data_IF_106241824869
#
_entry.id   IF_106241824869
#
_cell.length_a   1.000
_cell.length_b   1.000
_cell.length_c   1.000
_cell.angle_alpha   90.00
_cell.angle_beta   90.00
_cell.angle_gamma   90.00
#
_symmetry.space_group_name_H-M   'P 1'
#
loop_
_entity.id
_entity.type
_entity.pdbx_description
1 polymer ?
#
# COMPACT_ATOMS: atom_id res chain seq x y z
N UNK A 1 -22.70 -18.43 9.25
CA UNK A 1 -21.21 -18.76 9.68
C UNK A 1 -20.36 -17.71 10.08
N UNK A 2 -19.60 -18.02 11.15
CA UNK A 2 -19.40 -16.60 11.84
C UNK A 2 -17.64 -16.93 10.62
N UNK A 3 -17.24 -15.33 10.41
CA UNK A 3 -15.97 -15.34 10.13
C UNK A 3 -14.54 -15.56 11.12
N UNK A 4 -13.83 -16.92 10.42
CA UNK A 4 -12.91 -16.78 11.60
C UNK A 4 -11.74 -15.77 11.21
N UNK A 5 -11.67 -14.83 11.52
CA UNK A 5 -11.06 -12.95 11.28
C UNK A 5 -9.62 -13.50 11.38
N UNK A 6 -9.17 -14.70 12.71
CA UNK A 6 -7.73 -14.31 12.90
C UNK A 6 -6.81 -15.64 11.11
N UNK A 7 -7.53 -16.61 11.02
CA UNK A 7 -7.02 -17.20 9.55
C UNK A 7 -7.52 -16.18 8.68
N UNK A 8 -8.20 -15.35 8.57
CA UNK A 8 -8.00 -14.38 7.18
C UNK A 8 -7.21 -13.69 7.34
N UNK A 9 -6.75 -12.78 8.48
CA UNK A 9 -5.92 -11.95 8.77
C UNK A 9 -4.41 -12.69 8.18
N UNK A 10 -3.84 -13.70 8.84
CA UNK A 10 -3.09 -14.68 8.63
C UNK A 10 -2.94 -14.95 7.35
N UNK A 11 -3.83 -15.05 6.56
CA UNK A 11 -4.11 -15.05 5.34
C UNK A 11 -3.32 -13.72 4.24
N UNK A 12 -4.25 -12.50 4.65
CA UNK A 12 -3.65 -11.55 4.07
C UNK A 12 -2.75 -10.62 4.07
N UNK A 13 -2.16 -11.44 5.43
CA UNK A 13 -0.57 -10.87 5.72
C UNK A 13 0.51 -11.83 5.27
N UNK A 14 -0.02 -13.33 4.58
CA UNK A 14 1.47 -13.67 3.17
C UNK A 14 1.24 -13.15 2.40
N UNK A 15 0.36 -12.02 1.76
CA UNK A 15 0.18 -11.45 0.62
C UNK A 15 1.07 -10.19 0.64
N UNK A 16 2.00 -9.73 1.48
CA UNK A 16 3.26 -9.43 1.49
C UNK A 16 4.37 -9.50 1.91
N UNK A 17 5.58 -9.43 0.70
CA UNK A 17 6.68 -9.61 0.53
C UNK A 17 7.79 -9.19 1.49
N UNK A 18 7.17 -8.88 2.72
CA UNK A 18 8.55 -8.68 3.88
C UNK A 18 10.34 -9.03 3.69
N UNK A 19 9.96 -10.37 3.51
CA UNK A 19 11.54 -11.02 3.86
C UNK A 19 12.33 -11.21 2.76
N UNK A 20 12.07 -10.85 1.22
CA UNK A 20 12.86 -11.18 0.72
C UNK A 20 13.15 -9.89 -0.71
N UNK A 21 13.14 -8.87 -0.22
CA UNK A 21 13.56 -7.13 -0.93
C UNK A 21 14.41 -6.47 0.17
N UNK A 22 14.97 -7.28 0.69
CA UNK A 22 16.48 -6.68 1.63
C UNK A 22 18.07 -6.83 0.86
N UNK A 23 18.32 -5.50 1.00
CA UNK A 23 19.47 -5.42 0.69
C UNK A 23 20.97 -6.23 0.75
N UNK A 24 21.89 -6.78 0.47
CA UNK A 24 22.58 -6.80 0.43
C UNK A 24 23.32 -5.75 1.09
N UNK A 25 24.52 -5.71 2.04
CA UNK A 25 25.56 -4.45 2.50
C UNK A 25 26.36 -3.63 1.38
N UNK A 26 26.57 -2.81 1.37
CA UNK A 26 26.16 -1.73 0.11
C UNK A 26 28.40 -2.25 0.23
N UNK A 27 28.11 -1.92 -1.40
CA UNK A 27 29.91 -1.60 -2.19
C UNK A 27 29.72 -0.66 -3.71
N UNK A 28 29.58 0.74 -3.45
CA UNK A 28 29.36 1.53 -4.03
C UNK A 28 28.55 0.71 -5.68
N UNK A 29 27.17 1.22 -5.79
CA UNK A 29 26.52 0.70 -6.92
C UNK A 29 26.17 2.27 -8.10
N UNK A 30 26.82 2.16 -8.90
CA UNK A 30 26.62 2.55 -10.28
C UNK A 30 24.82 2.29 -10.08
N UNK A 31 23.88 3.57 -9.84
CA UNK A 31 22.57 3.40 -10.29
C UNK A 31 22.06 1.99 -11.50
N UNK A 32 21.56 1.71 -11.16
CA UNK A 32 21.15 0.43 -12.38
C UNK A 32 20.76 0.84 -13.42
N UNK A 33 20.72 0.26 -15.31
CA UNK A 33 20.11 1.69 -16.00
C UNK A 33 19.04 1.15 -15.95
N UNK A 34 17.90 2.02 -16.25
CA UNK A 34 16.58 2.33 -16.43
C UNK A 34 16.18 0.38 -17.02
N UNK A 35 14.52 0.38 -16.41
CA UNK A 35 14.10 -1.27 -16.67
C UNK A 35 14.09 -1.06 -18.67
N UNK A 36 14.12 -1.99 -19.74
CA UNK A 36 13.50 -2.35 -20.70
C UNK A 36 12.14 -2.54 -20.98
N UNK A 37 11.55 -2.19 -21.77
CA UNK A 37 10.12 -2.90 -22.44
C UNK A 37 9.87 -4.05 -22.25
N UNK A 38 10.44 -4.99 -22.13
CA UNK A 38 10.87 -6.74 -21.75
C UNK A 38 10.10 -6.81 -20.78
N UNK A 39 11.34 -6.20 -19.36
CA UNK A 39 11.23 -6.14 -17.99
C UNK A 39 9.98 -5.70 -17.62
N UNK A 40 9.69 -4.28 -18.05
CA UNK A 40 8.03 -4.12 -17.56
C UNK A 40 7.06 -4.73 -18.33
N UNK A 41 6.86 -5.59 -18.92
CA UNK A 41 5.86 -6.62 -19.36
C UNK A 41 6.00 -7.41 -18.78
N UNK A 42 7.14 -8.10 -18.23
CA UNK A 42 7.56 -9.06 -17.46
C UNK A 42 6.58 -8.50 -15.75
N UNK A 43 7.38 -7.75 -15.38
CA UNK A 43 6.49 -7.45 -14.29
C UNK A 43 5.30 -7.18 -14.20
N UNK A 44 4.34 -6.31 -15.43
CA UNK A 44 3.29 -5.97 -15.19
C UNK A 44 2.68 -7.60 -15.42
N UNK A 45 3.17 -8.84 -16.53
CA UNK A 45 2.74 -9.86 -16.19
C UNK A 45 2.23 -11.07 -14.87
N UNK A 46 3.66 -11.16 -13.81
CA UNK A 46 3.57 -11.34 -12.82
C UNK A 46 3.13 -10.55 -11.66
N UNK A 47 2.54 -9.05 -11.87
CA UNK A 47 2.04 -8.61 -10.52
C UNK A 47 0.33 -8.70 -11.16
N UNK A 48 0.13 -8.99 -12.18
CA UNK A 48 -1.46 -9.17 -12.91
C UNK A 48 -1.87 -8.08 -13.30
N UNK A 49 -1.05 -6.54 -13.56
CA UNK A 49 -1.28 -4.81 -13.24
C UNK A 49 -0.91 -4.76 -14.59
N UNK A 50 -1.40 -3.54 -15.42
CA UNK A 50 -0.69 -2.82 -16.12
C UNK A 50 -0.45 -1.24 -15.07
N UNK A 51 0.81 -0.87 -15.15
CA UNK A 51 1.33 0.16 -14.89
C UNK A 51 0.88 1.45 -15.71
N UNK A 52 0.33 2.59 -14.34
CA UNK A 52 0.12 3.99 -15.21
C UNK A 52 0.93 3.98 -16.04
N UNK A 53 0.62 5.04 -17.21
CA UNK A 53 1.19 4.96 -18.41
C UNK A 53 2.72 6.01 -17.95
N UNK A 54 2.56 7.19 -16.77
CA UNK A 54 3.51 8.31 -16.28
C UNK A 54 4.20 7.08 -15.26
N UNK A 55 4.06 6.35 -14.75
CA UNK A 55 5.14 5.48 -13.82
C UNK A 55 5.48 4.29 -14.95
N UNK A 56 5.00 4.30 -15.96
CA UNK A 56 5.65 3.44 -17.14
C UNK A 56 6.49 3.61 -17.39
N UNK A 57 6.32 5.16 -18.19
CA UNK A 57 7.25 6.34 -18.89
C UNK A 57 8.33 5.89 -17.98
N UNK A 58 8.14 6.42 -16.77
CA UNK A 58 9.46 6.61 -15.52
C UNK A 58 10.27 5.34 -15.54
N UNK A 59 10.04 4.37 -15.20
CA UNK A 59 10.67 3.30 -15.15
C UNK A 59 11.67 2.70 -16.46
N UNK A 60 10.93 3.32 -17.39
CA UNK A 60 11.81 2.92 -18.98
C UNK A 60 12.93 4.16 -18.64
N UNK A 61 13.07 5.31 -17.85
CA UNK A 61 13.49 6.38 -18.76
C UNK A 61 14.52 6.66 -17.50
N UNK A 62 14.45 6.50 -16.43
CA UNK A 62 15.31 7.08 -15.09
C UNK A 62 15.49 5.37 -14.47
N UNK A 63 16.36 5.32 -14.12
CA UNK A 63 16.96 4.42 -12.97
C UNK A 63 16.65 4.23 -11.55
N UNK A 64 15.38 3.97 -11.56
CA UNK A 64 14.26 4.46 -10.81
C UNK A 64 14.95 4.28 -9.07
N UNK A 65 15.37 5.49 -8.74
CA UNK A 65 16.38 5.52 -7.39
C UNK A 65 16.76 7.07 -7.49
N UNK A 66 15.80 7.34 -6.19
CA UNK A 66 15.79 8.30 -5.42
C UNK A 66 14.67 8.17 -4.73
N UNK A 67 13.63 9.52 -4.27
CA UNK A 67 12.20 9.10 -3.39
C UNK A 67 11.13 8.34 -4.06
N UNK A 68 11.03 7.66 -5.11
CA UNK A 68 10.59 6.66 -5.20
C UNK A 68 11.14 5.13 -5.09
N UNK A 69 10.31 3.75 -4.74
CA UNK A 69 10.81 2.78 -4.29
C UNK A 69 11.30 2.07 -5.97
N UNK A 70 12.53 1.36 -5.75
CA UNK A 70 12.84 0.51 -7.20
C UNK A 70 11.99 -0.20 -7.19
N UNK A 71 11.44 -0.68 -8.73
CA UNK A 71 10.79 -1.75 -9.18
C UNK A 71 11.93 -2.49 -9.59
N UNK A 72 12.00 -3.88 -9.19
CA UNK A 72 13.15 -4.63 -9.38
C UNK A 72 12.51 -6.09 -9.38
N UNK A 73 13.49 -7.07 -10.05
CA UNK A 73 13.03 -8.41 -9.69
C UNK A 73 14.49 -8.84 -8.74
N UNK A 74 13.60 -9.94 -7.61
CA UNK A 74 14.47 -10.74 -6.61
C UNK A 74 14.32 -12.07 -6.82
N UNK A 75 15.00 -12.93 -5.84
CA UNK A 75 14.45 -14.04 -5.37
C UNK A 75 13.01 -14.73 -5.22
N UNK A 76 11.95 -13.26 -4.93
CA UNK A 76 10.47 -13.38 -4.86
C UNK A 76 9.39 -13.09 -5.67
N UNK A 77 10.22 -12.98 -6.91
CA UNK A 77 9.91 -12.08 -8.02
C UNK A 77 9.87 -10.77 -8.33
N UNK A 78 9.13 -9.82 -8.99
CA UNK A 78 9.10 -8.47 -9.66
C UNK A 78 7.96 -7.66 -7.64
N UNK A 79 8.57 -6.82 -7.71
CA UNK A 79 8.38 -5.94 -6.23
C UNK A 79 9.19 -3.94 -6.13
N UNK A 80 8.45 -3.66 -5.10
CA UNK A 80 9.41 -2.56 -4.92
C UNK A 80 10.67 -2.62 -3.80
N UNK A 81 11.44 -2.42 -4.20
CA UNK A 81 12.84 -2.48 -3.27
C UNK A 81 12.70 -1.68 -1.86
N UNK A 82 12.45 -1.86 -0.53
CA UNK A 82 12.44 -1.32 0.91
C UNK A 82 11.04 -1.35 0.63
N UNK A 83 9.63 -1.55 0.01
CA UNK A 83 8.53 -1.59 0.70
C UNK A 83 8.41 -2.79 0.68
N UNK A 84 7.65 -3.27 2.08
CA UNK A 84 7.04 -4.56 2.51
C UNK A 84 5.87 -4.56 3.20
N UNK A 85 5.09 -3.19 2.74
CA UNK A 85 3.53 -2.86 3.13
C UNK A 85 2.22 -3.26 1.79
N UNK A 86 3.24 -3.28 0.71
CA UNK A 86 2.30 -3.64 -0.68
C UNK A 86 2.25 -5.28 -0.71
N UNK A 87 0.67 -5.36 -0.66
CA UNK A 87 0.03 -6.66 -0.57
C UNK A 87 -0.18 -6.99 -1.93
N UNK A 88 0.32 -7.84 -2.22
CA UNK A 88 0.60 -8.68 -3.82
C UNK A 88 -0.65 -9.22 -4.39
N UNK A 89 -0.76 -9.85 -2.96
CA UNK A 89 -2.72 -10.59 -3.59
C UNK A 89 -3.59 -9.78 -4.01
N UNK A 90 -3.61 -8.37 -3.44
CA UNK A 90 -4.71 -7.04 -3.23
C UNK A 90 -3.97 -6.60 -4.30
N UNK A 91 -3.48 -6.79 -5.41
CA UNK A 91 -2.41 -5.47 -6.72
C UNK A 91 -4.07 -5.20 -7.50
N UNK A 92 -4.91 -6.57 -7.92
CA UNK A 92 -5.87 -7.02 -8.84
C UNK A 92 -6.96 -6.21 -8.92
N UNK A 93 -7.33 -6.36 -7.36
CA UNK A 93 -8.76 -5.56 -6.55
C UNK A 93 -8.58 -4.36 -6.85
N UNK A 94 -9.48 -3.28 -7.39
CA UNK A 94 -10.20 -2.36 -7.14
C UNK A 94 -9.77 -1.53 -5.96
N UNK A 95 -8.76 -0.23 -6.20
CA UNK A 95 -8.62 1.14 -5.14
C UNK A 95 -9.91 1.17 -4.35
N UNK A 96 -10.55 1.26 -3.31
CA UNK A 96 -11.46 1.85 -2.66
C UNK A 96 -11.38 3.09 -2.50
N UNK A 97 -12.63 3.96 -2.68
CA UNK A 97 -12.41 5.30 -2.07
C UNK A 97 -12.62 5.41 -0.68
N UNK A 98 -12.05 5.74 0.05
CA UNK A 98 -12.14 6.23 1.39
C UNK A 98 -13.70 6.33 2.31
N UNK A 99 -14.68 7.44 0.99
CA UNK A 99 -16.33 7.22 1.70
C UNK A 99 -17.24 6.00 1.28
N UNK A 100 -16.19 4.73 0.67
CA UNK A 100 -16.83 3.62 0.58
C UNK A 100 -17.07 2.76 1.80
N UNK A 101 -15.65 3.00 2.44
CA UNK A 101 -15.76 1.92 3.81
C UNK A 101 -15.88 2.93 5.04
N UNK A 102 -15.83 3.90 4.63
CA UNK A 102 -16.27 5.06 6.10
C UNK A 102 -17.67 4.33 7.39
N UNK A 103 -18.50 4.10 6.60
CA UNK A 103 -19.42 3.32 7.04
C UNK A 103 -19.22 2.45 8.13
N UNK A 104 -18.54 1.14 7.44
CA UNK A 104 -18.04 -0.20 8.06
C UNK A 104 -16.99 0.06 9.40
N UNK A 105 -15.65 1.24 8.92
CA UNK A 105 -15.40 1.29 9.42
C UNK A 105 -15.78 2.13 11.50
N UNK A 106 -16.99 2.98 10.97
CA UNK A 106 -17.72 3.46 11.76
C UNK A 106 -18.22 2.17 12.91
N UNK A 107 -18.68 1.04 11.86
CA UNK A 107 -18.98 -0.11 12.94
C UNK A 107 -18.15 -0.57 13.33
N UNK A 108 -16.92 -0.56 12.96
CA UNK A 108 -15.80 -2.00 13.36
C UNK A 108 -15.20 -1.37 14.56
N UNK A 109 -14.93 0.23 14.58
CA UNK A 109 -14.71 0.80 15.73
C UNK A 109 -15.66 1.06 16.72
N UNK A 110 -16.73 1.13 16.73
CA UNK A 110 -17.95 1.23 18.08
C UNK A 110 -17.84 -0.13 18.35
N UNK A 111 -17.41 -1.11 17.79
CA UNK A 111 -17.35 -2.96 17.79
C UNK A 111 -15.80 -3.20 18.85
N UNK A 112 -14.96 -2.28 19.29
CA UNK A 112 -13.88 -1.91 19.75
C UNK A 112 -13.99 -2.98 21.55
N UNK A 113 -13.89 -3.91 21.30
CA UNK A 113 -14.32 -5.07 22.72
C UNK A 113 -13.40 -4.04 23.90
N UNK A 114 -14.26 -3.86 25.01
CA UNK A 114 -13.89 -3.34 26.41
C UNK A 114 -13.74 -3.99 27.09
N UNK A 115 -12.80 -3.82 28.56
CA UNK A 115 -12.61 -4.52 29.39
C UNK A 115 -13.71 -5.37 30.24
N UNK A 116 -14.23 -3.87 30.44
CA UNK A 116 -15.81 -3.67 31.42
C UNK A 116 -17.18 -4.76 30.75
N UNK A 117 -16.87 -5.36 29.80
CA UNK A 117 -18.35 -5.74 29.12
C UNK A 117 -18.11 -7.20 29.50
N UNK A 118 -16.35 -8.00 29.48
CA UNK A 118 -16.07 -9.53 29.82
C UNK A 118 -16.29 -9.59 31.29
N UNK A 119 -16.58 -10.94 31.79
CA UNK A 119 -16.64 -12.03 32.83
C UNK A 119 -14.83 -12.37 33.32
N UNK A 120 -13.99 -11.96 32.27
CA UNK A 120 -12.95 -12.17 32.87
C UNK A 120 -11.61 -11.69 31.67
N UNK A 121 -10.49 -10.96 31.78
CA UNK A 121 -9.66 -11.24 31.01
C UNK A 121 -9.24 -11.95 29.59
N UNK A 122 -9.50 -13.20 30.08
CA UNK A 122 -9.58 -13.89 29.04
C UNK A 122 -10.46 -14.05 27.50
N UNK A 123 -12.14 -13.99 28.46
CA UNK A 123 -12.75 -14.04 27.33
C UNK A 123 -12.05 -12.42 26.52
N UNK A 124 -12.05 -11.48 27.14
CA UNK A 124 -11.48 -10.02 26.51
C UNK A 124 -10.73 -10.02 25.43
N UNK A 125 -9.88 -11.10 25.79
CA UNK A 125 -8.19 -11.10 25.31
C UNK A 125 -9.10 -12.15 23.85
N UNK A 126 -9.64 -13.14 23.88
CA UNK A 126 -10.04 -13.49 23.10
C UNK A 126 -10.67 -12.97 21.90
N UNK A 127 -12.32 -12.13 22.56
CA UNK A 127 -12.30 -11.17 21.62
C UNK A 127 -12.08 -9.77 21.20
N UNK A 128 -11.04 -9.43 21.77
CA UNK A 128 -9.83 -8.54 21.23
C UNK A 128 -9.30 -9.20 20.30
N UNK A 129 -8.66 -10.18 20.44
CA UNK A 129 -8.17 -10.36 19.04
C UNK A 129 -8.43 -11.09 18.00
N UNK A 130 -10.05 -11.41 17.82
CA UNK A 130 -10.67 -11.74 16.89
C UNK A 130 -10.82 -10.12 15.85
N UNK A 131 -11.38 -9.25 17.01
CA UNK A 131 -11.83 -7.39 16.29
C UNK A 131 -10.28 -6.71 15.87
N UNK A 132 -9.05 -7.23 16.26
CA UNK A 132 -7.95 -7.02 16.19
C UNK A 132 -7.66 -7.52 14.47
N UNK A 133 -7.84 -8.96 14.41
CA UNK A 133 -7.87 -9.40 13.31
C UNK A 133 -8.79 -8.91 12.02
N UNK A 134 -10.22 -8.66 12.39
CA UNK A 134 -10.95 -8.02 11.05
C UNK A 134 -10.37 -6.58 10.82
N UNK A 135 -9.79 -6.27 11.94
CA UNK A 135 -9.39 -4.68 11.80
C UNK A 135 -8.08 -4.48 10.94
N UNK A 136 -7.04 -6.01 11.05
CA UNK A 136 -5.67 -6.28 10.45
C UNK A 136 -6.43 -6.17 8.74
N UNK A 137 -7.79 -7.25 8.36
CA UNK A 137 -7.89 -7.31 7.67
C UNK A 137 -8.69 -6.53 6.62
N UNK A 138 -9.32 -5.46 7.51
CA UNK A 138 -9.65 -4.18 7.06
C UNK A 138 -8.70 -3.11 6.49
N UNK A 139 -7.25 -2.85 7.02
CA UNK A 139 -6.59 -2.25 7.04
C UNK A 139 -5.54 -2.43 5.80
N UNK A 140 -5.48 -4.24 5.58
CA UNK A 140 -5.26 -4.14 4.19
C UNK A 140 -6.18 -3.82 2.76
N UNK A 141 -7.44 -4.10 3.24
CA UNK A 141 -8.44 -3.63 1.82
C UNK A 141 -7.83 -2.20 1.52
N UNK A 142 -8.09 -1.42 2.30
CA UNK A 142 -8.21 -0.08 2.75
C UNK A 142 -6.94 0.30 1.16
N UNK A 143 -5.77 -0.52 0.64
CA UNK A 143 -4.89 -0.75 0.11
C UNK A 143 -4.89 -0.84 -1.00
N UNK A 144 -6.01 -1.57 -1.52
CA UNK A 144 -6.04 -2.59 -2.69
C UNK A 144 -5.95 -2.08 -3.54
N UNK A 145 -5.15 -3.02 -4.59
CA UNK A 145 -4.88 -1.89 -5.93
C UNK A 145 -4.09 -0.67 -6.06
N UNK A 146 -3.15 -0.73 -4.92
CA UNK A 146 -2.15 0.20 -4.93
C UNK A 146 -0.67 -0.27 -4.53
N UNK A 147 0.24 0.52 -4.86
CA UNK A 147 1.09 0.43 -4.08
C UNK A 147 1.76 1.31 -3.36
N UNK A 148 2.73 0.90 -2.88
CA UNK A 148 3.23 1.82 -1.50
C UNK A 148 5.09 2.20 -2.09
N UNK A 149 4.95 2.89 -2.81
CA UNK A 149 5.81 4.44 -3.87
C UNK A 149 7.14 5.07 -3.03
N UNK A 150 6.64 5.36 -2.03
CA UNK A 150 7.69 6.02 -1.34
C UNK A 150 7.33 5.76 -0.08
N UNK A 151 8.08 6.23 1.34
CA UNK A 151 8.15 5.82 2.57
C UNK A 151 8.06 7.24 2.78
N UNK A 152 7.59 8.01 3.75
CA UNK A 152 7.81 9.47 3.86
C UNK A 152 7.86 9.78 6.03
N UNK A 153 8.92 8.42 6.04
CA UNK A 153 8.83 8.35 7.76
C UNK A 153 7.76 8.42 8.42
N UNK A 154 7.98 7.96 9.84
CA UNK A 154 6.92 8.11 10.81
C UNK A 154 5.37 7.22 10.22
N UNK A 155 5.71 6.23 9.78
CA UNK A 155 5.03 5.77 9.45
C UNK A 155 4.07 5.92 8.03
N UNK A 156 4.19 7.30 7.55
CA UNK A 156 3.62 7.55 6.42
C UNK A 156 4.21 7.40 5.02
N UNK A 157 3.07 7.27 4.07
CA UNK A 157 3.69 6.77 2.64
C UNK A 157 3.09 7.28 1.44
N UNK A 158 3.53 7.34 0.44
CA UNK A 158 2.94 8.07 -0.51
C UNK A 158 2.81 6.60 -1.58
N UNK A 159 1.29 6.23 -1.74
CA UNK A 159 0.46 5.57 -2.59
C UNK A 159 0.22 6.26 -4.38
N UNK A 160 0.72 4.93 -5.02
CA UNK A 160 0.23 5.36 -6.28
C UNK A 160 -0.47 3.77 -6.62
N UNK A 161 -1.69 4.50 -7.06
CA UNK A 161 -2.82 3.64 -7.22
C UNK A 161 -2.94 2.81 -8.85
N UNK A 162 -2.46 1.66 -9.14
CA UNK A 162 -2.33 1.22 -10.20
C UNK A 162 -3.83 0.12 -10.67
N UNK A 163 -5.03 0.15 -9.89
CA UNK A 163 -6.14 -1.01 -9.79
C UNK A 163 -7.23 0.03 -10.17
N UNK A 164 -8.20 -0.41 -10.76
CA UNK A 164 -9.67 0.73 -10.46
C UNK A 164 -9.95 1.94 -11.27
N UNK A 165 -10.89 2.55 -10.40
CA UNK A 165 -11.32 3.93 -11.04
C UNK A 165 -10.07 4.77 -11.21
N UNK A 166 -9.74 4.94 -10.09
CA UNK A 166 -8.35 5.72 -9.41
C UNK A 166 -7.25 5.66 -9.93
N UNK A 167 -7.08 4.63 -11.23
CA UNK A 167 -5.47 4.00 -11.61
C UNK A 167 -4.59 5.78 -12.14
N UNK A 168 -3.50 5.65 -11.96
CA UNK A 168 -2.43 6.81 -12.03
C UNK A 168 -1.93 7.70 -11.09
N UNK A 169 -3.71 8.00 -10.13
CA UNK A 169 -3.51 8.85 -9.08
C UNK A 169 -3.01 8.77 -7.86
N UNK A 170 -2.13 9.45 -7.14
CA UNK A 170 -1.69 9.68 -5.64
C UNK A 170 -2.15 9.98 -4.46
N UNK A 171 -1.90 9.02 -3.34
CA UNK A 171 -2.75 9.04 -1.93
C UNK A 171 -1.44 8.96 -1.34
N UNK A 172 -1.99 10.11 0.27
CA UNK A 172 -1.11 9.97 1.16
C UNK A 172 -1.64 8.68 2.37
N UNK A 173 -1.13 8.00 2.34
CA UNK A 173 -1.46 7.09 3.77
C UNK A 173 -0.83 7.69 5.14
N UNK A 174 -1.68 8.38 5.42
CA UNK A 174 -2.00 9.12 6.58
C UNK A 174 -2.55 8.02 7.95
N UNK A 175 -2.66 7.36 8.23
CA UNK A 175 -3.23 6.65 8.84
C UNK A 175 -2.71 5.89 10.38
N UNK A 176 -1.11 6.40 10.37
CA UNK A 176 -0.71 6.63 11.53
C UNK A 176 -0.69 7.56 12.38
N UNK A 177 -1.47 8.82 11.83
CA UNK A 177 -1.59 10.19 13.07
C UNK A 177 -2.74 10.01 12.37
N UNK A 178 -4.01 10.09 11.60
CA UNK A 178 -5.09 10.40 11.21
C UNK A 178 -6.23 9.52 10.94
N UNK A 179 -5.78 7.89 10.59
CA UNK A 179 -6.22 6.94 10.42
C UNK A 179 -7.10 6.77 9.21
N UNK A 180 -6.79 8.23 7.93
CA UNK A 180 -6.88 8.53 6.81
C UNK A 180 -6.54 8.17 5.67
N UNK A 181 -6.73 7.84 4.82
CA UNK A 181 -6.09 7.51 3.39
C UNK A 181 -6.48 8.72 2.56
N UNK A 182 -5.46 10.00 1.86
CA UNK A 182 -5.73 11.25 1.41
C UNK A 182 -5.66 10.92 0.11
N UNK A 183 -6.50 11.90 -0.58
CA UNK A 183 -6.16 12.33 -1.83
C UNK A 183 -5.26 12.99 -2.11
N UNK A 184 -3.97 12.94 -2.71
CA UNK A 184 -2.94 13.96 -3.35
C UNK A 184 -3.85 15.07 -4.64
N UNK A 185 -3.86 16.26 -4.06
CA UNK A 185 -4.47 17.27 -4.55
C UNK A 185 -3.55 18.46 -5.42
N UNK A 186 -3.95 19.07 -6.45
CA UNK A 186 -3.43 19.91 -7.24
C UNK A 186 -3.96 20.69 -8.03
N UNK A 187 -4.87 21.65 -6.82
CA UNK A 187 -5.99 22.49 -6.96
C UNK A 187 -7.30 22.51 -7.39
N UNK A 188 -7.59 21.11 -7.09
CA UNK A 188 -8.75 20.49 -7.34
C UNK A 188 -8.39 19.55 -8.14
N UNK A 189 -7.59 18.91 -8.64
CA UNK A 189 -7.52 17.95 -9.37
C UNK A 189 -6.57 16.86 -8.78
N UNK A 190 -6.92 15.55 -9.00
CA UNK A 190 -5.95 14.42 -8.65
C UNK A 190 -4.52 14.64 -9.40
N UNK A 191 -3.85 14.84 -8.50
CA UNK A 191 -2.19 14.57 -8.74
C UNK A 191 -1.57 13.43 -9.40
N UNK A 192 -1.33 13.60 -10.66
CA UNK A 192 -0.74 12.79 -11.01
C UNK A 192 0.94 12.19 -10.79
N UNK A 193 1.45 11.09 -11.49
CA UNK A 193 2.99 10.72 -10.81
C UNK A 193 3.52 11.47 -11.33
N UNK A 194 3.73 12.46 -12.64
CA UNK A 194 4.90 13.55 -12.84
C UNK A 194 4.67 14.68 -11.86
N UNK A 195 3.70 15.07 -11.30
CA UNK A 195 2.99 16.26 -10.87
C UNK A 195 3.74 16.13 -9.30
N UNK A 196 3.67 14.88 -9.37
CA UNK A 196 4.37 14.75 -7.75
C UNK A 196 5.80 14.35 -7.59
N UNK A 197 6.71 13.94 -8.65
CA UNK A 197 8.00 13.32 -8.63
C UNK A 197 8.22 15.34 -8.85
N UNK A 198 8.26 15.79 -8.99
CA UNK A 198 8.46 17.60 -8.83
C UNK A 198 8.58 18.22 -7.52
N UNK A 199 7.69 17.48 -6.59
CA UNK A 199 7.59 18.09 -5.48
C UNK A 199 7.53 17.15 -4.48
N UNK A 200 7.38 17.79 -3.02
CA UNK A 200 7.43 16.41 -1.83
C UNK A 200 5.55 16.53 -1.65
N UNK A 201 5.10 15.41 -1.06
CA UNK A 201 4.13 14.78 -0.81
C UNK A 201 3.20 15.25 -0.14
N UNK A 202 3.88 15.94 1.18
CA UNK A 202 3.09 16.51 1.70
C UNK A 202 2.39 17.91 1.52
N UNK A 203 2.90 18.90 0.48
CA UNK A 203 3.19 20.02 -0.18
C UNK A 203 1.92 19.63 -0.56
N UNK A 204 1.15 18.75 -0.90
CA UNK A 204 0.13 18.59 -1.87
C UNK A 204 -0.74 18.27 -1.23
N UNK A 205 -1.08 18.55 0.24
CA UNK A 205 -2.09 18.30 1.14
C UNK A 205 -3.15 19.15 0.98
N UNK A 206 -4.27 19.27 0.75
CA UNK A 206 -4.99 20.04 0.73
C UNK A 206 -5.26 20.53 2.16
N UNK A 207 -4.88 21.76 2.70
CA UNK A 207 -5.22 22.07 4.19
C UNK A 207 -6.05 23.02 4.06
#
# INVERSE_FOLDING_TARGET
MTTDWIAEDRRMARGRRSDALGCPPTRQVVSPPPLSEAEVREAEAELGIAFPDQYRAYVLRESAGGAVNRLCRTAAGWGWQGDSRTNYDLLTTDFPHPDSYRAFEIELDAREPRTQDFPDHHAYRAAWEQWDAEYGVFQERMTSGAVFIQDNGCGFSTLLVVTGPHRGSLWFDGRATCDLILPLDLGGRPVSFVDWLARESMDLLGW
#
